data_IF_769629714721
#
_entry.id   IF_769629714721
#
_cell.length_a   1.000
_cell.length_b   1.000
_cell.length_c   1.000
_cell.angle_alpha   90.00
_cell.angle_beta   90.00
_cell.angle_gamma   90.00
#
_symmetry.space_group_name_H-M   'P 1'
#
loop_
_entity.id
_entity.type
_entity.pdbx_description
1 polymer ?
#
# COMPACT_ATOMS: atom_id res chain seq x y z
N UNK A 1 -24.14 -39.49 65.60
CA UNK A 1 -23.88 -40.90 64.65
C UNK A 1 -23.41 -39.60 63.43
N UNK A 2 -22.14 -39.00 63.18
CA UNK A 2 -20.86 -39.94 62.59
C UNK A 2 -21.32 -39.87 61.11
N UNK A 3 -20.34 -39.78 59.73
CA UNK A 3 -19.53 -39.43 59.95
C UNK A 3 -18.95 -38.91 58.65
N UNK A 4 -18.03 -37.56 58.33
CA UNK A 4 -16.57 -37.31 57.26
C UNK A 4 -16.69 -38.48 56.08
N UNK A 5 -15.90 -37.49 55.52
CA UNK A 5 -15.24 -37.10 54.00
C UNK A 5 -15.57 -38.04 52.76
N UNK A 6 -14.97 -37.72 51.87
CA UNK A 6 -13.97 -38.32 50.77
C UNK A 6 -14.03 -37.06 49.37
N UNK A 7 -13.45 -36.74 48.93
CA UNK A 7 -12.22 -36.55 47.78
C UNK A 7 -11.66 -37.55 47.66
N UNK A 8 -11.17 -38.01 46.08
CA UNK A 8 -9.87 -38.02 45.69
C UNK A 8 -10.45 -37.15 43.84
N UNK A 9 -9.43 -36.46 43.71
CA UNK A 9 -8.01 -36.77 42.62
C UNK A 9 -7.46 -36.99 41.48
N UNK A 10 -7.65 -36.50 40.38
CA UNK A 10 -6.21 -37.14 39.49
C UNK A 10 -6.43 -38.64 38.80
N UNK A 11 -6.73 -38.36 37.26
CA UNK A 11 -5.94 -39.06 36.28
C UNK A 11 -5.67 -38.04 34.99
N UNK A 12 -4.67 -37.83 34.86
CA UNK A 12 -4.07 -37.08 33.89
C UNK A 12 -3.65 -38.13 32.28
N UNK A 13 -4.04 -37.89 31.27
CA UNK A 13 -4.26 -38.91 30.64
C UNK A 13 -3.85 -37.73 29.00
N UNK A 14 -2.32 -38.07 28.20
CA UNK A 14 -1.53 -37.64 27.37
C UNK A 14 -2.01 -37.85 25.77
N UNK A 15 -1.62 -37.26 24.95
CA UNK A 15 -1.97 -37.65 23.25
C UNK A 15 -1.69 -38.26 22.86
N UNK A 16 -1.78 -39.10 22.00
CA UNK A 16 -1.00 -40.06 20.76
C UNK A 16 -0.54 -39.13 19.79
N UNK A 17 0.28 -39.85 18.94
CA UNK A 17 1.51 -38.96 18.26
C UNK A 17 1.71 -39.19 17.03
N UNK A 18 2.14 -38.44 16.82
CA UNK A 18 2.96 -37.81 14.94
C UNK A 18 2.88 -39.17 13.96
N UNK A 19 2.54 -39.05 13.11
CA UNK A 19 2.99 -39.55 11.82
C UNK A 19 3.46 -38.88 10.59
N UNK A 20 4.98 -39.04 10.26
CA UNK A 20 5.67 -38.20 9.18
C UNK A 20 5.28 -39.03 8.05
N UNK A 21 5.42 -38.72 6.59
CA UNK A 21 6.23 -39.66 5.39
C UNK A 21 7.45 -38.62 5.21
N UNK A 22 8.82 -39.56 5.31
CA UNK A 22 9.88 -39.02 4.76
C UNK A 22 9.61 -39.34 3.17
N UNK A 23 9.74 -38.58 2.12
CA UNK A 23 10.40 -38.83 1.05
C UNK A 23 11.54 -38.23 0.57
N UNK A 24 12.71 -38.43 0.12
CA UNK A 24 14.09 -38.33 -0.38
C UNK A 24 14.00 -38.84 -1.68
N UNK A 25 14.42 -37.58 -2.35
CA UNK A 25 14.94 -37.55 -3.58
C UNK A 25 16.32 -37.05 -4.25
N UNK A 26 17.01 -37.58 -4.17
CA UNK A 26 18.74 -37.30 -4.64
C UNK A 26 18.69 -37.40 -6.01
N UNK A 27 19.61 -35.70 -6.69
CA UNK A 27 20.42 -35.71 -7.82
C UNK A 27 20.54 -34.58 -8.20
N UNK A 28 22.14 -34.13 -7.58
CA UNK A 28 23.22 -33.98 -8.51
C UNK A 28 23.15 -32.67 -9.94
N UNK A 29 23.93 -32.04 -9.49
CA UNK A 29 24.00 -30.84 -10.48
C UNK A 29 25.46 -31.28 -11.16
N UNK A 30 25.37 -31.35 -12.48
CA UNK A 30 26.82 -30.51 -12.67
C UNK A 30 26.96 -28.90 -13.55
N UNK A 31 27.88 -28.21 -13.02
CA UNK A 31 28.53 -27.26 -14.00
C UNK A 31 28.34 -26.83 -15.36
N UNK A 32 29.29 -25.38 -15.88
CA UNK A 32 29.74 -25.06 -16.16
C UNK A 32 29.37 -24.37 -18.21
N UNK A 33 29.60 -22.95 -17.77
CA UNK A 33 30.38 -22.00 -18.56
C UNK A 33 30.59 -22.43 -20.05
N UNK A 34 30.10 -21.65 -21.24
CA UNK A 34 30.76 -21.01 -22.32
C UNK A 34 30.82 -19.54 -22.45
N UNK A 35 31.73 -18.72 -21.93
CA UNK A 35 31.62 -17.04 -22.55
C UNK A 35 32.42 -16.84 -24.20
N UNK A 36 31.71 -16.68 -25.11
CA UNK A 36 32.50 -16.17 -26.34
C UNK A 36 32.23 -14.96 -26.08
N UNK A 37 34.30 -14.30 -26.28
CA UNK A 37 34.50 -13.20 -27.04
C UNK A 37 34.48 -13.29 -28.35
N UNK A 38 34.60 -12.18 -29.04
CA UNK A 38 35.01 -12.55 -30.65
C UNK A 38 35.73 -11.01 -30.66
N UNK A 39 36.82 -11.03 -30.64
CA UNK A 39 37.78 -9.99 -30.52
C UNK A 39 37.72 -9.84 -32.46
N UNK A 40 38.08 -8.35 -33.04
CA UNK A 40 38.41 -7.51 -34.35
C UNK A 40 39.20 -8.52 -35.17
N UNK A 41 39.17 -7.80 -36.29
CA UNK A 41 40.40 -7.04 -36.97
C UNK A 41 40.56 -5.61 -37.34
N UNK A 42 41.14 -4.53 -36.99
CA UNK A 42 42.15 -3.64 -37.33
C UNK A 42 42.31 -3.95 -39.16
N UNK A 43 41.87 -2.65 -39.82
CA UNK A 43 42.96 -2.67 -40.97
C UNK A 43 42.63 -1.25 -41.63
N UNK A 44 44.00 -0.84 -42.35
CA UNK A 44 44.52 0.15 -42.01
C UNK A 44 45.10 1.59 -42.98
N UNK A 45 45.65 2.89 -42.56
CA UNK A 45 45.96 4.00 -42.82
C UNK A 45 46.09 4.36 -44.40
N UNK A 46 45.47 5.37 -44.63
CA UNK A 46 46.42 5.60 -45.87
C UNK A 46 46.53 7.08 -45.65
N UNK A 47 47.41 8.19 -45.62
CA UNK A 47 47.19 9.56 -45.83
C UNK A 47 47.58 10.18 -47.04
N UNK A 48 47.35 11.45 -47.18
CA UNK A 48 47.54 12.67 -47.99
C UNK A 48 46.98 14.02 -47.62
N UNK A 49 48.55 14.78 -46.73
CA UNK A 49 48.68 16.22 -46.56
C UNK A 49 48.38 16.67 -47.78
N UNK A 50 47.78 17.72 -48.46
CA UNK A 50 48.50 18.76 -49.22
C UNK A 50 48.15 20.31 -48.43
N UNK A 51 49.07 21.07 -48.44
CA UNK A 51 49.31 22.09 -48.13
C UNK A 51 49.53 23.15 -49.22
N UNK A 52 48.25 24.27 -49.09
CA UNK A 52 48.47 25.22 -50.14
C UNK A 52 47.60 26.54 -48.99
N UNK A 53 47.78 27.93 -49.24
CA UNK A 53 47.65 28.89 -48.48
C UNK A 53 46.45 29.52 -48.75
N UNK A 54 46.29 30.48 -47.50
CA UNK A 54 44.96 31.98 -47.43
C UNK A 54 43.55 32.09 -47.96
N UNK A 55 42.74 32.01 -46.92
CA UNK A 55 42.14 33.33 -46.65
C UNK A 55 41.21 34.01 -45.69
N UNK A 56 41.37 35.17 -44.71
CA UNK A 56 41.18 34.86 -44.06
C UNK A 56 39.50 35.51 -44.30
N UNK A 57 38.33 35.10 -43.73
CA UNK A 57 37.05 35.41 -43.48
C UNK A 57 36.44 35.06 -41.99
N UNK A 58 36.73 35.85 -40.86
CA UNK A 58 35.68 35.38 -39.60
C UNK A 58 34.48 35.25 -40.26
N UNK A 59 34.27 33.29 -39.88
CA UNK A 59 32.95 33.25 -40.00
C UNK A 59 32.48 33.02 -38.75
N UNK A 60 31.53 33.87 -37.93
CA UNK A 60 31.27 33.22 -36.38
C UNK A 60 30.12 32.26 -37.05
N UNK A 61 30.57 30.84 -36.40
CA UNK A 61 29.65 30.20 -36.10
C UNK A 61 28.70 29.88 -35.09
N UNK A 62 27.66 30.24 -35.69
CA UNK A 62 26.62 30.11 -34.42
C UNK A 62 26.31 28.82 -33.85
N UNK A 63 27.12 28.43 -33.43
CA UNK A 63 26.29 26.81 -32.95
C UNK A 63 25.12 26.99 -32.03
N UNK A 64 23.98 26.36 -33.16
CA UNK A 64 22.81 26.60 -32.88
C UNK A 64 22.75 25.34 -31.63
N UNK A 65 22.13 25.84 -30.45
CA UNK A 65 22.13 24.69 -29.47
C UNK A 65 21.35 23.41 -30.06
N UNK A 66 22.06 22.30 -29.51
CA UNK A 66 21.30 20.94 -30.06
C UNK A 66 19.52 20.78 -29.63
N UNK A 67 18.96 20.21 -30.32
CA UNK A 67 17.31 20.59 -29.95
C UNK A 67 17.52 19.52 -28.60
N UNK A 68 16.66 20.13 -27.85
CA UNK A 68 15.89 19.13 -26.73
C UNK A 68 16.05 17.76 -27.34
N UNK A 69 16.59 16.96 -26.32
CA UNK A 69 16.00 15.22 -27.12
C UNK A 69 14.35 15.42 -26.71
N UNK A 70 14.05 14.41 -27.14
CA UNK A 70 12.64 14.07 -27.76
C UNK A 70 12.34 13.65 -26.03
N UNK A 71 10.85 13.50 -25.72
CA UNK A 71 10.45 13.55 -24.54
C UNK A 71 10.56 11.91 -24.72
N UNK A 72 10.72 10.99 -23.31
CA UNK A 72 10.57 9.89 -23.11
C UNK A 72 9.11 9.19 -23.27
N UNK A 73 8.61 9.55 -24.00
CA UNK A 73 6.63 9.90 -23.94
C UNK A 73 6.28 8.26 -24.05
N UNK A 74 6.58 7.10 -24.58
CA UNK A 74 5.95 5.97 -24.92
C UNK A 74 5.75 5.20 -23.47
N UNK A 75 7.09 5.33 -22.49
CA UNK A 75 6.47 4.93 -21.15
C UNK A 75 6.32 5.31 -20.40
N UNK A 76 5.69 6.80 -20.17
CA UNK A 76 5.14 7.52 -19.77
C UNK A 76 3.29 7.40 -19.66
N UNK A 77 3.09 7.22 -21.45
CA UNK A 77 1.92 7.47 -21.86
C UNK A 77 0.97 5.94 -20.95
N UNK A 78 1.85 4.84 -21.37
CA UNK A 78 1.41 3.76 -20.88
C UNK A 78 1.63 3.51 -19.54
N UNK A 79 2.30 4.18 -19.01
CA UNK A 79 2.18 4.36 -17.33
C UNK A 79 1.06 5.24 -17.01
N UNK A 80 0.23 5.97 -17.91
CA UNK A 80 -0.97 7.06 -17.42
C UNK A 80 -1.86 5.79 -17.48
N UNK A 81 -1.87 4.81 -18.73
CA UNK A 81 -3.31 4.37 -19.35
C UNK A 81 -3.59 2.51 -18.25
N UNK A 82 -2.17 2.54 -17.18
CA UNK A 82 -2.27 1.55 -16.76
C UNK A 82 -2.90 2.28 -15.42
N UNK A 83 -2.76 3.12 -14.66
CA UNK A 83 -3.52 4.28 -13.68
C UNK A 83 -4.62 4.28 -13.84
N UNK A 84 -5.65 4.79 -15.22
CA UNK A 84 -6.29 4.96 -15.58
C UNK A 84 -7.35 3.59 -15.30
N UNK A 85 -6.73 2.26 -15.63
CA UNK A 85 -6.66 0.96 -15.73
C UNK A 85 -7.12 0.96 -14.00
N UNK A 86 -6.41 0.50 -13.31
CA UNK A 86 -6.60 0.65 -11.97
C UNK A 86 -7.98 1.48 -11.55
N UNK A 87 -7.49 2.67 -11.56
CA UNK A 87 -8.95 3.34 -11.50
C UNK A 87 -9.94 3.30 -11.64
N UNK A 88 -10.65 2.91 -12.75
CA UNK A 88 -11.72 2.33 -13.49
C UNK A 88 -12.40 0.89 -12.48
N UNK A 89 -11.05 0.30 -12.99
CA UNK A 89 -11.46 -1.46 -12.20
C UNK A 89 -12.11 -1.20 -10.37
N UNK A 90 -11.54 0.00 -9.63
CA UNK A 90 -11.99 0.36 -8.29
C UNK A 90 -12.68 1.22 -8.03
N UNK A 91 -13.63 1.97 -9.26
CA UNK A 91 -14.72 3.32 -9.29
C UNK A 91 -15.83 2.38 -8.85
N UNK A 92 -16.88 3.15 -8.31
CA UNK A 92 -17.93 2.23 -7.53
C UNK A 92 -17.94 1.36 -6.54
N UNK A 93 -16.80 0.46 -5.89
CA UNK A 93 -16.75 -0.59 -5.27
C UNK A 93 -16.70 -0.02 -3.89
N UNK A 94 -16.98 1.36 -3.95
CA UNK A 94 -17.70 2.08 -2.14
C UNK A 94 -15.87 2.22 -1.13
N UNK A 95 -14.84 1.49 -1.58
CA UNK A 95 -13.39 1.90 -1.41
C UNK A 95 -13.13 0.27 -0.66
N UNK A 96 -13.86 -0.60 -1.56
CA UNK A 96 -13.67 -2.38 -1.51
C UNK A 96 -15.17 -2.81 -0.35
N UNK A 97 -16.03 -2.21 0.17
CA UNK A 97 -16.87 -2.71 0.84
C UNK A 97 -17.87 -3.37 0.02
N UNK A 98 -18.01 -2.74 -1.50
CA UNK A 98 -19.22 -3.41 -2.30
C UNK A 98 -18.35 -4.67 -2.99
N UNK A 99 -17.16 -4.66 -3.05
CA UNK A 99 -16.26 -5.81 -3.91
C UNK A 99 -16.55 -7.20 -3.69
N UNK A 100 -16.54 -7.89 -4.73
CA UNK A 100 -16.70 -9.20 -4.86
C UNK A 100 -15.34 -9.92 -5.69
N UNK A 101 -15.32 -11.28 -5.39
CA UNK A 101 -14.23 -11.78 -5.91
C UNK A 101 -13.58 -11.68 -7.08
N UNK A 102 -14.42 -11.30 -7.91
CA UNK A 102 -13.90 -11.36 -9.51
C UNK A 102 -13.04 -9.89 -9.21
N UNK A 103 -13.79 -8.78 -8.71
CA UNK A 103 -13.46 -7.28 -8.78
C UNK A 103 -12.18 -7.29 -7.86
N UNK A 104 -12.31 -8.28 -7.01
CA UNK A 104 -10.82 -8.42 -6.26
C UNK A 104 -9.68 -8.94 -7.29
N UNK A 105 -9.77 -9.73 -8.07
CA UNK A 105 -8.86 -10.47 -8.75
C UNK A 105 -8.64 -9.33 -9.55
N UNK A 106 -9.59 -8.55 -10.76
CA UNK A 106 -9.32 -7.53 -11.31
C UNK A 106 -8.57 -6.15 -10.73
N UNK A 107 -8.90 -5.33 -9.57
CA UNK A 107 -7.93 -4.61 -8.68
C UNK A 107 -6.60 -5.19 -8.64
N UNK A 108 -6.68 -6.39 -8.05
CA UNK A 108 -5.32 -7.03 -8.09
C UNK A 108 -4.05 -7.32 -9.19
N UNK A 109 -4.71 -7.27 -10.39
CA UNK A 109 -4.24 -7.82 -11.88
C UNK A 109 -3.75 -6.20 -11.98
N UNK A 110 -4.57 -5.05 -12.37
CA UNK A 110 -4.86 -4.15 -12.70
C UNK A 110 -3.32 -2.91 -11.47
N UNK A 111 -3.50 -3.43 -10.37
CA UNK A 111 -2.59 -2.71 -9.70
C UNK A 111 -0.66 -3.47 -9.74
N UNK A 112 -0.73 -5.08 -10.01
CA UNK A 112 0.52 -5.57 -10.21
C UNK A 112 1.16 -5.19 -11.50
N UNK A 113 0.10 -4.56 -12.60
CA UNK A 113 0.62 -4.77 -14.14
C UNK A 113 0.87 -3.03 -13.67
N UNK A 114 0.44 -2.14 -12.84
CA UNK A 114 1.34 -0.58 -12.74
C UNK A 114 2.21 -1.10 -11.79
N UNK A 115 2.61 -1.82 -10.72
CA UNK A 115 3.42 -2.80 -10.64
C UNK A 115 4.80 -2.76 -11.37
N UNK A 116 4.31 -3.60 -12.01
CA UNK A 116 5.52 -4.31 -12.66
C UNK A 116 5.84 -3.13 -13.91
N UNK A 117 5.43 -2.12 -14.17
CA UNK A 117 5.87 -1.04 -14.87
C UNK A 117 6.11 0.16 -14.66
N UNK A 118 5.88 0.77 -13.20
CA UNK A 118 6.52 1.52 -12.38
C UNK A 118 7.91 1.17 -12.01
N UNK A 119 8.50 -0.29 -11.62
CA UNK A 119 9.69 -0.68 -11.15
C UNK A 119 9.31 -0.88 -10.04
N UNK A 120 10.79 -1.46 -8.87
CA UNK A 120 11.15 -0.91 -8.08
C UNK A 120 10.79 0.28 -6.87
N UNK A 121 10.14 0.35 -5.84
CA UNK A 121 9.89 1.69 -5.06
C UNK A 121 11.31 1.74 -4.19
N UNK A 122 11.80 2.65 -4.09
CA UNK A 122 13.15 3.54 -3.49
C UNK A 122 12.57 4.44 -2.71
N UNK A 123 11.90 4.10 -0.91
CA UNK A 123 11.99 5.24 -0.14
C UNK A 123 13.05 6.14 0.48
N UNK A 124 14.41 5.40 0.00
CA UNK A 124 15.30 6.43 0.80
C UNK A 124 15.63 7.56 0.22
N UNK A 125 15.44 7.33 -1.42
CA UNK A 125 15.42 8.23 -2.18
C UNK A 125 13.82 9.50 -2.47
N UNK A 126 12.85 8.70 -2.50
CA UNK A 126 11.94 9.07 -2.92
C UNK A 126 10.95 9.20 -1.15
N UNK A 127 11.11 9.50 -0.49
CA UNK A 127 10.55 9.68 1.17
C UNK A 127 9.33 10.60 1.46
N UNK A 128 9.89 12.30 0.51
CA UNK A 128 9.42 13.36 -0.01
C UNK A 128 8.14 13.44 -0.53
N UNK A 129 7.77 12.07 -1.37
CA UNK A 129 6.53 11.54 -2.17
C UNK A 129 5.55 11.47 -1.15
N UNK A 130 6.12 10.87 0.00
CA UNK A 130 5.03 10.78 0.38
C UNK A 130 3.77 11.33 1.31
N UNK A 131 4.99 12.95 1.31
CA UNK A 131 4.55 13.86 2.17
C UNK A 131 3.00 14.03 2.10
N UNK A 132 2.23 14.61 3.10
CA UNK A 132 0.42 15.16 2.73
C UNK A 132 -0.30 14.41 3.10
N UNK A 133 -1.18 14.09 2.21
CA UNK A 133 -2.77 13.92 3.01
C UNK A 133 -3.04 12.94 1.79
N UNK A 134 -3.31 11.40 1.64
CA UNK A 134 -3.44 10.57 0.97
C UNK A 134 -5.00 10.10 1.23
N UNK A 135 -6.45 9.94 0.34
CA UNK A 135 -7.51 9.57 0.62
C UNK A 135 -7.38 8.21 -0.14
N UNK A 136 -8.29 7.29 0.46
CA UNK A 136 -7.58 5.87 0.38
C UNK A 136 -9.15 5.68 -0.70
N UNK A 137 -8.92 4.96 -1.76
CA UNK A 137 -10.23 4.80 -2.83
C UNK A 137 -10.27 3.45 -2.76
N UNK A 138 -9.32 2.46 -2.43
CA UNK A 138 -9.73 1.07 -2.72
C UNK A 138 -8.59 0.33 -1.19
N UNK A 139 -9.30 -0.42 -0.81
CA UNK A 139 -9.32 -1.38 -0.24
C UNK A 139 -9.50 -2.87 0.08
N UNK A 140 -8.64 -4.28 -0.35
CA UNK A 140 -9.29 -5.33 -0.76
C UNK A 140 -9.73 -6.09 1.25
N UNK A 141 -8.83 -5.29 2.12
CA UNK A 141 -9.33 -5.77 3.56
C UNK A 141 -10.49 -5.32 3.79
N UNK A 142 -11.23 -4.34 3.13
CA UNK A 142 -12.61 -4.32 3.25
C UNK A 142 -13.72 -5.41 2.67
N UNK A 143 -13.34 -5.57 1.59
CA UNK A 143 -14.43 -6.89 1.23
C UNK A 143 -14.66 -7.95 2.16
N UNK A 144 -13.74 -8.23 2.83
CA UNK A 144 -13.46 -9.59 3.84
C UNK A 144 -14.21 -9.52 4.91
N UNK A 145 -15.73 -9.57 4.78
CA UNK A 145 -16.71 -9.69 5.95
C UNK A 145 -17.12 -8.79 7.06
N UNK A 146 -15.61 -8.54 7.67
CA UNK A 146 -15.76 -7.70 9.36
C UNK A 146 -16.09 -6.04 9.45
N UNK A 147 -16.04 -5.26 8.23
CA UNK A 147 -15.87 -4.39 8.71
C UNK A 147 -17.10 -3.54 7.93
N UNK A 148 -18.53 -4.65 7.27
CA UNK A 148 -20.03 -3.79 7.44
C UNK A 148 -20.28 -4.01 6.07
N UNK A 149 -19.45 -4.82 5.09
CA UNK A 149 -19.77 -5.25 3.93
C UNK A 149 -21.43 -5.74 3.81
N UNK A 150 -22.62 -4.50 4.08
CA UNK A 150 -23.45 -4.83 3.87
C UNK A 150 -24.27 -5.22 2.73
N UNK A 151 -24.29 -6.11 2.19
CA UNK A 151 -25.50 -6.38 0.65
C UNK A 151 -26.26 -6.19 0.78
N UNK A 152 -27.19 -5.15 0.39
CA UNK A 152 -28.54 -4.56 0.16
C UNK A 152 -29.59 -5.48 0.50
N UNK A 153 -29.75 -5.76 1.57
CA UNK A 153 -30.93 -6.83 2.51
C UNK A 153 -31.20 -6.04 3.51
N UNK A 154 -32.39 -6.16 4.19
CA UNK A 154 -32.89 -5.86 5.45
C UNK A 154 -31.78 -6.25 6.89
N UNK A 155 -31.62 -5.49 7.59
CA UNK A 155 -30.67 -5.23 8.49
C UNK A 155 -30.93 -6.67 9.55
N UNK A 156 -31.15 -7.89 9.84
CA UNK A 156 -31.20 -8.82 11.26
C UNK A 156 -29.64 -8.10 11.59
N UNK A 157 -30.00 -7.76 12.61
CA UNK A 157 -29.26 -7.44 13.90
C UNK A 157 -28.41 -6.31 14.55
N UNK A 158 -28.40 -4.99 13.85
CA UNK A 158 -27.56 -4.14 14.31
C UNK A 158 -28.72 -2.75 14.37
N UNK A 159 -28.77 -2.63 15.83
CA UNK A 159 -29.79 -1.38 15.92
C UNK A 159 -29.58 0.01 15.03
N UNK A 160 -28.83 0.29 14.64
CA UNK A 160 -28.05 1.50 14.15
C UNK A 160 -27.03 1.46 13.19
N UNK A 161 -26.97 1.81 11.78
CA UNK A 161 -26.30 1.74 10.88
C UNK A 161 -24.92 2.14 10.86
N UNK A 162 -23.60 1.73 10.90
CA UNK A 162 -22.88 2.84 11.07
C UNK A 162 -22.30 2.67 9.31
N UNK A 163 -22.03 3.50 8.54
CA UNK A 163 -21.47 4.20 7.46
C UNK A 163 -20.16 4.53 7.67
N UNK A 164 -19.54 3.60 6.93
CA UNK A 164 -17.72 4.30 6.49
C UNK A 164 -18.01 5.30 5.49
N UNK A 165 -17.28 6.76 6.16
CA UNK A 165 -17.09 7.74 5.70
C UNK A 165 -16.21 7.94 4.79
N UNK A 166 -15.01 8.82 4.38
CA UNK A 166 -13.77 8.91 4.06
C UNK A 166 -12.76 8.46 4.85
N UNK A 167 -12.01 7.81 4.17
CA UNK A 167 -10.69 7.53 4.85
C UNK A 167 -9.33 8.06 4.53
N UNK A 168 -8.59 8.75 5.19
CA UNK A 168 -7.36 9.34 4.98
C UNK A 168 -6.14 9.16 5.77
N UNK A 169 -5.18 9.36 5.30
CA UNK A 169 -3.79 8.94 5.79
C UNK A 169 -3.20 10.01 5.88
N UNK A 170 -2.70 10.92 6.87
CA UNK A 170 -1.66 11.54 6.95
C UNK A 170 -0.53 11.38 6.67
N UNK A 171 0.62 11.64 6.40
CA UNK A 171 1.90 11.32 6.17
C UNK A 171 2.72 12.64 6.61
N UNK A 172 3.27 12.55 7.69
CA UNK A 172 4.65 14.03 7.87
C UNK A 172 6.01 13.47 7.82
N UNK A 173 6.92 13.64 7.17
CA UNK A 173 8.15 12.39 7.10
C UNK A 173 8.90 13.24 8.12
N UNK A 174 8.88 14.81 8.09
CA UNK A 174 9.64 16.03 9.19
C UNK A 174 9.65 14.70 10.90
N UNK A 175 8.17 14.68 11.40
CA UNK A 175 8.02 14.61 12.41
C UNK A 175 7.90 12.97 12.49
N UNK A 176 7.95 11.77 11.40
CA UNK A 176 7.46 10.72 11.05
C UNK A 176 5.85 10.35 11.67
N UNK A 177 5.46 11.12 11.10
CA UNK A 177 3.54 11.40 11.90
C UNK A 177 2.94 10.39 11.05
N UNK A 178 2.37 9.29 11.33
CA UNK A 178 1.33 8.51 10.44
C UNK A 178 -0.05 8.71 10.78
N UNK A 179 -1.17 9.21 10.33
CA UNK A 179 -2.28 9.25 11.08
C UNK A 179 -3.53 8.81 9.89
N UNK A 180 -3.74 7.47 10.40
CA UNK A 180 -5.03 6.92 9.86
C UNK A 180 -6.36 7.62 10.24
N UNK A 181 -7.09 8.38 9.48
CA UNK A 181 -7.80 9.55 9.58
C UNK A 181 -9.38 8.85 8.99
N UNK A 182 -10.28 8.13 10.04
CA UNK A 182 -11.97 7.30 9.32
C UNK A 182 -12.95 8.51 9.73
N UNK A 183 -13.55 9.27 8.67
CA UNK A 183 -14.70 9.70 8.73
C UNK A 183 -15.75 7.93 8.87
N UNK A 184 -16.67 8.53 10.11
CA UNK A 184 -18.00 7.59 9.94
C UNK A 184 -19.14 8.20 10.65
N UNK A 185 -19.68 7.57 10.16
CA UNK A 185 -21.46 8.32 10.44
C UNK A 185 -22.44 7.25 11.21
N UNK A 186 -22.80 7.72 12.01
CA UNK A 186 -23.90 6.74 12.31
C UNK A 186 -25.02 7.50 12.23
N UNK A 187 -25.63 6.27 12.42
CA UNK A 187 -27.34 6.36 11.93
C UNK A 187 -27.75 6.50 13.80
N UNK A 188 -28.65 7.36 13.35
CA UNK A 188 -29.62 7.17 14.54
C UNK A 188 -31.13 7.24 14.56
N UNK A 189 -32.40 6.63 15.16
CA UNK A 189 -33.19 6.34 15.26
C UNK A 189 -34.08 7.40 14.51
N UNK A 190 -35.00 7.23 14.15
CA UNK A 190 -36.14 8.77 13.39
C UNK A 190 -36.32 9.16 14.84
N UNK A 191 -36.52 10.46 15.20
CA UNK A 191 -36.34 11.81 13.77
C UNK A 191 -34.99 12.37 14.46
N UNK A 192 -33.85 12.05 14.86
CA UNK A 192 -32.73 12.48 15.21
C UNK A 192 -31.86 12.53 13.72
N UNK A 193 -30.88 13.24 13.66
CA UNK A 193 -29.95 13.65 12.37
C UNK A 193 -28.45 12.56 13.00
N UNK A 194 -28.08 12.08 11.08
CA UNK A 194 -27.23 11.24 11.67
C UNK A 194 -25.73 11.86 12.75
N UNK A 195 -25.04 10.99 13.35
CA UNK A 195 -23.90 11.71 13.84
C UNK A 195 -22.89 11.49 13.01
N UNK A 196 -22.33 12.04 12.98
CA UNK A 196 -20.43 12.50 12.28
C UNK A 196 -19.31 12.11 13.17
N UNK A 197 -18.52 11.54 13.31
CA UNK A 197 -17.42 11.36 14.10
C UNK A 197 -16.23 10.70 12.94
N UNK A 198 -15.31 11.53 13.52
CA UNK A 198 -13.67 11.73 12.60
C UNK A 198 -13.33 10.71 13.62
N UNK A 199 -12.74 9.61 14.01
CA UNK A 199 -11.18 9.11 14.41
C UNK A 199 -10.24 9.02 13.92
N UNK A 200 -9.41 9.69 14.88
CA UNK A 200 -7.64 9.60 13.86
C UNK A 200 -6.94 8.57 14.94
N UNK A 201 -6.49 7.64 14.26
CA UNK A 201 -5.40 6.56 14.86
C UNK A 201 -4.02 7.69 14.35
N UNK A 202 -3.33 7.65 15.54
CA UNK A 202 -2.06 8.61 15.41
C UNK A 202 -0.87 7.43 15.37
N UNK A 203 -0.26 7.13 14.54
CA UNK A 203 1.14 6.73 14.75
C UNK A 203 2.42 7.29 14.17
N UNK A 204 3.43 6.65 14.70
CA UNK A 204 4.97 7.45 14.40
C UNK A 204 5.05 5.94 12.99
N UNK A 205 5.70 6.40 12.21
CA UNK A 205 6.36 5.34 11.04
C UNK A 205 8.17 5.48 10.95
N UNK A 206 8.83 4.41 10.42
CA UNK A 206 9.74 4.04 10.15
C UNK A 206 9.88 3.48 8.86
N UNK A 207 10.77 3.46 8.25
CA UNK A 207 11.26 2.75 6.62
C UNK A 207 12.38 1.60 7.25
N UNK A 208 12.13 0.35 6.96
CA UNK A 208 12.32 -0.98 7.25
C UNK A 208 13.17 -1.24 6.14
N UNK A 209 13.58 -1.05 5.20
CA UNK A 209 14.13 -1.18 3.47
C UNK A 209 14.21 -0.23 2.78
N UNK A 210 13.63 -0.61 1.32
CA UNK A 210 13.74 0.01 0.18
C UNK A 210 12.49 0.67 0.00
N UNK A 211 11.40 -0.04 0.52
CA UNK A 211 9.77 -0.09 0.20
C UNK A 211 9.00 -0.09 1.51
N UNK A 212 9.58 -0.76 2.22
CA UNK A 212 9.19 -1.49 3.55
C UNK A 212 8.67 -0.10 4.83
N UNK A 213 7.83 -0.03 5.25
CA UNK A 213 7.31 0.78 6.79
C UNK A 213 6.57 0.25 7.73
N UNK A 214 7.13 0.30 8.55
CA UNK A 214 6.74 -0.15 10.11
C UNK A 214 5.74 1.01 10.65
N UNK A 215 4.71 0.72 11.19
CA UNK A 215 3.97 1.71 11.80
C UNK A 215 3.65 1.70 13.48
N UNK A 216 3.83 1.94 14.43
CA UNK A 216 3.88 2.44 15.68
C UNK A 216 2.86 3.22 16.12
N UNK A 217 1.38 3.00 16.76
CA UNK A 217 0.64 3.25 16.89
C UNK A 217 0.81 4.70 18.81
N UNK A 218 0.35 5.09 18.61
CA UNK A 218 0.75 5.99 20.11
C UNK A 218 -0.65 6.31 20.48
N UNK A 219 -1.56 6.64 20.03
CA UNK A 219 -3.20 7.43 19.52
C UNK A 219 -4.35 7.20 19.40
N UNK A 220 -5.59 6.85 19.98
CA UNK A 220 -6.26 7.43 19.38
C UNK A 220 -7.35 8.62 19.89
N UNK A 221 -7.34 9.45 18.54
CA UNK A 221 -8.61 10.78 19.04
C UNK A 221 -9.79 10.37 18.38
N UNK A 222 -10.72 10.64 19.07
CA UNK A 222 -12.13 10.62 18.17
C UNK A 222 -12.35 11.75 18.58
N UNK A 223 -13.34 12.47 17.62
CA UNK A 223 -13.82 13.90 17.41
C UNK A 223 -15.20 13.70 16.83
N UNK A 224 -16.06 14.34 17.22
CA UNK A 224 -17.62 14.21 16.73
C UNK A 224 -17.75 15.70 15.58
N UNK A 225 -18.43 15.76 14.57
CA UNK A 225 -18.48 16.86 13.62
C UNK A 225 -19.75 17.09 13.43
N UNK A 226 -20.25 18.26 12.72
CA UNK A 226 -21.47 18.67 12.70
C UNK A 226 -21.92 19.02 13.84
N UNK A 227 -23.05 19.73 14.42
CA UNK A 227 -23.87 19.62 15.41
C UNK A 227 -23.33 19.50 16.86
N UNK A 228 -22.72 18.66 17.12
CA UNK A 228 -21.68 18.10 18.33
C UNK A 228 -20.23 18.53 18.21
N UNK A 229 -19.81 19.05 17.02
CA UNK A 229 -18.72 19.32 17.01
C UNK A 229 -17.64 20.41 18.53
N UNK A 230 -18.84 20.81 18.94
CA UNK A 230 -18.58 21.71 20.25
C UNK A 230 -17.62 20.58 21.77
N UNK A 231 -18.47 19.48 21.18
CA UNK A 231 -17.52 18.57 22.30
C UNK A 231 -15.82 18.67 22.45
N UNK A 232 -15.00 17.78 23.01
CA UNK A 232 -13.64 17.79 23.15
C UNK A 232 -13.50 16.77 22.42
N UNK A 233 -12.43 16.87 21.52
CA UNK A 233 -11.90 15.57 21.53
C UNK A 233 -11.58 14.28 22.28
N UNK A 234 -12.04 12.87 22.52
CA UNK A 234 -11.87 12.69 23.42
C UNK A 234 -10.44 11.60 23.02
N UNK A 235 -9.33 11.55 24.01
CA UNK A 235 -8.50 11.09 23.72
C UNK A 235 -8.69 9.18 24.34
N UNK A 236 -8.32 8.74 23.94
CA UNK A 236 -8.45 7.12 23.80
C UNK A 236 -7.05 6.48 24.03
N UNK A 237 -6.08 6.01 25.13
CA UNK A 237 -4.99 5.29 24.88
C UNK A 237 -4.75 4.23 24.18
N UNK A 238 -5.96 3.40 23.55
CA UNK A 238 -5.77 2.12 23.27
C UNK A 238 -6.73 2.36 21.90
N UNK A 239 -6.53 1.50 20.87
CA UNK A 239 -6.93 0.88 19.42
C UNK A 239 -8.42 0.77 19.61
N UNK A 240 -9.97 1.19 19.43
CA UNK A 240 -11.03 0.87 19.71
C UNK A 240 -10.73 -0.57 18.83
N UNK A 241 -11.75 -1.69 19.87
CA UNK A 241 -12.00 -3.14 19.45
C UNK A 241 -12.49 -3.50 17.77
N UNK A 242 -13.00 -2.37 17.36
CA UNK A 242 -13.60 -2.55 16.27
C UNK A 242 -12.39 -2.18 15.05
N UNK A 243 -11.70 -1.64 15.65
CA UNK A 243 -10.40 -1.29 14.81
C UNK A 243 -9.12 -1.70 14.85
N UNK A 244 -9.05 -2.86 15.59
CA UNK A 244 -8.13 -3.06 15.97
C UNK A 244 -7.65 -4.48 14.76
N UNK A 245 -6.49 -4.24 14.24
CA UNK A 245 -5.89 -5.43 13.31
C UNK A 245 -5.15 -6.58 14.50
N UNK A 246 -5.79 -7.84 14.19
CA UNK A 246 -5.69 -9.28 14.63
C UNK A 246 -4.20 -9.41 15.06
N UNK A 247 -3.30 -9.41 14.10
CA UNK A 247 -1.91 -9.54 13.84
C UNK A 247 -1.10 -8.91 14.80
N UNK A 248 -0.78 -7.83 15.65
CA UNK A 248 0.11 -6.72 16.49
C UNK A 248 -0.97 -5.67 17.34
N UNK A 249 -0.31 -6.08 18.47
CA UNK A 249 -1.37 -5.08 19.51
C UNK A 249 -0.14 -3.92 19.53
N UNK A 250 -0.30 -3.01 18.41
CA UNK A 250 0.31 -2.01 18.50
C UNK A 250 0.91 -1.52 17.13
N UNK A 251 1.98 -2.35 16.69
CA UNK A 251 2.51 -1.88 15.50
C UNK A 251 2.15 -2.60 14.23
N UNK A 252 2.53 -2.24 13.03
CA UNK A 252 1.61 -2.67 11.61
C UNK A 252 2.84 -2.29 11.02
N UNK A 253 3.20 -3.45 9.84
CA UNK A 253 4.17 -3.32 8.46
C UNK A 253 3.28 -3.16 7.73
N UNK A 254 4.09 -2.58 6.32
CA UNK A 254 3.32 -2.81 5.08
C UNK A 254 4.23 -1.94 4.07
N UNK A 255 4.19 -2.74 2.59
CA UNK A 255 5.46 -2.06 1.85
C UNK A 255 4.58 -0.76 0.60
N UNK A 256 4.89 -0.46 0.32
CA UNK A 256 4.87 0.80 -1.16
C UNK A 256 5.14 -0.19 -1.95
N UNK A 257 4.34 -0.09 -3.22
CA UNK A 257 4.71 -1.31 -4.41
C UNK A 257 4.73 -0.60 -5.42
N UNK A 258 4.00 0.82 -5.03
CA UNK A 258 4.15 1.94 -6.18
C UNK A 258 3.80 3.41 -5.31
N UNK A 259 4.48 4.21 -6.03
CA UNK A 259 4.61 5.55 -5.67
C UNK A 259 5.24 7.01 -6.79
N UNK A 260 3.76 7.51 -7.18
CA UNK A 260 4.03 9.16 -8.06
C UNK A 260 3.77 9.96 -7.34
N UNK A 261 3.04 11.18 -7.94
CA UNK A 261 2.88 12.61 -7.03
C UNK A 261 0.94 12.49 -6.96
N UNK A 262 0.45 11.40 -7.56
CA UNK A 262 -0.85 11.35 -7.58
C UNK A 262 -1.62 10.27 -7.17
N UNK A 263 -0.78 9.09 -7.31
CA UNK A 263 -1.33 7.60 -6.79
C UNK A 263 -0.48 6.78 -5.84
N UNK A 264 -0.88 6.01 -5.13
CA UNK A 264 0.14 5.13 -4.49
C UNK A 264 -0.26 4.11 -3.91
N UNK A 265 0.23 3.42 -4.04
CA UNK A 265 0.09 1.03 -3.73
C UNK A 265 0.42 0.87 -2.83
N UNK A 266 0.11 0.52 -2.06
CA UNK A 266 0.43 -0.32 -0.68
C UNK A 266 -0.09 -1.73 -0.52
N UNK A 267 0.85 -2.92 0.06
CA UNK A 267 0.65 -4.26 0.12
C UNK A 267 0.90 -4.09 1.66
N UNK A 268 -0.17 -5.36 2.41
CA UNK A 268 -0.40 -4.97 3.92
C UNK A 268 0.51 -6.07 4.45
N UNK A 269 0.56 -6.65 5.34
CA UNK A 269 1.32 -8.07 6.34
C UNK A 269 0.80 -9.20 5.28
N UNK A 270 -0.74 -9.16 5.45
CA UNK A 270 -1.34 -10.41 4.30
C UNK A 270 -1.85 -9.79 2.85
N UNK A 271 -0.95 -8.91 2.22
CA UNK A 271 -0.65 -8.65 1.02
C UNK A 271 -2.21 -7.81 1.04
N UNK A 272 -2.60 -7.52 1.36
CA UNK A 272 -3.79 -6.45 1.10
C UNK A 272 -3.61 -5.23 0.33
N UNK A 273 -4.18 -5.34 -0.69
CA UNK A 273 -4.06 -4.11 -1.48
C UNK A 273 -4.91 -2.70 -0.82
N UNK A 274 -4.10 -1.64 -1.16
CA UNK A 274 -4.53 -0.53 -0.57
C UNK A 274 -4.13 0.72 -1.78
N UNK A 275 -5.18 0.96 -2.22
CA UNK A 275 -4.86 2.19 -3.50
C UNK A 275 -5.53 4.03 -2.89
N UNK A 276 -4.36 4.27 -2.90
CA UNK A 276 -4.78 5.81 -2.31
C UNK A 276 -3.98 6.88 -4.06
N UNK A 277 -5.18 8.03 -3.76
CA UNK A 277 -4.69 9.54 -4.02
C UNK A 277 -4.52 10.31 -3.22
N UNK A 278 -4.04 11.40 -4.14
CA UNK A 278 -3.82 12.68 -3.67
C UNK A 278 -4.93 13.42 -3.03
N UNK A 279 -5.08 14.10 -1.83
CA UNK A 279 -6.50 14.52 -1.02
C UNK A 279 -6.15 15.93 -1.38
#
# INVERSE_FOLDING_TARGET
>A
MASLSLLPTFVSLSPPPSLSPSSSVTCLSPSRIHTVTVHSPRWPRSAKRSLVPRSTLDEVSVIDPPPPPPPSEPKSEFIESLKLKLLSSVSGLNRGLAANEDDLRKADAAAKELEDAGGLVDLSNDLDKLQGRWKLIYSSAFSSRTLGGSRPGPPTGRLLPITLGQVFQRIDILSKDFDNIVELELGVPWPLPPVEVTATLAHKFEVIGSAKIKITFEKTTVKTTGSLSQLPPLELPRIPDALRPQSNRGSGEFEVTYLDTQIRVTRGDRDELRVFVIA
#
